data_IF_252537368631
#
_entry.id   IF_252537368631
#
_cell.length_a   1.000
_cell.length_b   1.000
_cell.length_c   1.000
_cell.angle_alpha   90.00
_cell.angle_beta   90.00
_cell.angle_gamma   90.00
#
_symmetry.space_group_name_H-M   'P 1'
#
loop_
_entity.id
_entity.type
_entity.pdbx_description
1 polymer ?
#
# COMPACT_ATOMS: atom_id res chain seq x y z
N UNK A 1 -13.88 46.51 -16.51
CA UNK A 1 -14.54 45.70 -16.00
C UNK A 1 -13.77 44.26 -16.33
N UNK A 2 -12.86 44.41 -15.29
CA UNK A 2 -12.21 42.93 -15.52
C UNK A 2 -12.64 41.69 -14.47
N UNK A 3 -12.97 40.75 -15.16
CA UNK A 3 -13.79 39.36 -14.69
C UNK A 3 -13.01 39.06 -12.93
N UNK A 4 -13.13 38.74 -12.12
CA UNK A 4 -12.16 37.80 -11.23
C UNK A 4 -12.32 36.43 -11.42
N UNK A 5 -11.68 35.44 -11.67
CA UNK A 5 -12.09 34.02 -11.92
C UNK A 5 -12.55 33.60 -10.77
N UNK A 6 -13.98 33.29 -11.13
CA UNK A 6 -15.05 32.14 -10.08
C UNK A 6 -13.64 31.24 -10.22
N UNK A 7 -12.77 30.89 -9.06
CA UNK A 7 -12.45 29.30 -8.62
C UNK A 7 -13.58 28.62 -7.86
N UNK A 8 -14.44 27.24 -8.40
CA UNK A 8 -14.91 26.64 -7.94
C UNK A 8 -14.21 26.18 -6.33
N UNK A 9 -15.38 26.58 -5.38
CA UNK A 9 -15.09 25.72 -4.05
C UNK A 9 -15.02 24.45 -3.79
N UNK A 10 -14.98 23.34 -5.20
CA UNK A 10 -14.51 22.33 -4.95
C UNK A 10 -13.19 22.47 -5.20
N UNK A 11 -12.29 22.80 -5.87
CA UNK A 11 -10.84 23.45 -6.21
C UNK A 11 -10.20 23.69 -4.65
N UNK A 12 -10.80 24.28 -4.25
CA UNK A 12 -10.24 25.23 -3.03
C UNK A 12 -10.53 23.69 -1.45
N UNK A 13 -10.83 23.52 -1.72
CA UNK A 13 -11.32 21.92 -0.82
C UNK A 13 -10.09 20.90 -1.38
N UNK A 14 -10.19 20.81 -2.55
CA UNK A 14 -8.91 19.77 -2.84
C UNK A 14 -7.70 19.83 -2.47
N UNK A 15 -7.19 21.85 -3.11
CA UNK A 15 -5.93 22.20 -2.37
C UNK A 15 -5.88 22.01 -0.71
N UNK A 16 -6.61 22.48 -0.11
CA UNK A 16 -6.61 22.52 1.19
C UNK A 16 -6.36 20.72 1.55
N UNK A 17 -6.93 19.78 1.57
CA UNK A 17 -6.50 18.55 1.21
C UNK A 17 -5.54 18.06 1.51
N UNK A 18 -4.41 18.44 -0.33
CA UNK A 18 -3.49 18.03 -0.40
C UNK A 18 -2.15 18.88 0.72
N UNK A 19 -2.66 19.93 0.53
CA UNK A 19 -1.97 20.74 1.44
C UNK A 19 -1.63 20.23 3.05
N UNK A 20 -3.00 19.48 3.60
CA UNK A 20 -3.23 18.85 4.90
C UNK A 20 -2.58 17.72 5.00
N UNK A 21 -2.05 16.99 4.15
CA UNK A 21 -1.45 15.77 3.73
C UNK A 21 0.31 16.03 4.05
N UNK A 22 0.78 17.02 3.57
CA UNK A 22 2.13 17.81 3.56
C UNK A 22 2.09 18.39 4.57
N UNK A 23 1.18 18.85 5.91
CA UNK A 23 1.66 20.04 6.51
C UNK A 23 1.25 19.02 7.55
N UNK A 24 0.41 17.85 8.25
CA UNK A 24 -0.41 17.87 9.62
C UNK A 24 0.65 16.07 9.45
N UNK A 25 1.22 15.54 8.39
CA UNK A 25 2.00 14.37 8.77
C UNK A 25 0.74 13.22 8.95
N UNK A 26 0.99 11.94 8.37
CA UNK A 26 0.00 11.01 8.16
C UNK A 26 -0.51 10.26 9.09
N UNK A 27 -0.20 10.72 10.39
CA UNK A 27 -0.76 10.18 11.42
C UNK A 27 -1.86 11.23 11.82
N UNK A 28 -1.78 12.18 11.61
CA UNK A 28 -2.57 13.25 11.73
C UNK A 28 -3.75 12.91 10.81
N UNK A 29 -3.75 12.81 9.48
CA UNK A 29 -4.56 11.98 8.88
C UNK A 29 -5.05 10.72 9.21
N UNK A 30 -4.65 9.89 9.84
CA UNK A 30 -5.04 8.66 10.20
C UNK A 30 -5.98 9.07 11.71
N UNK A 31 -5.95 10.06 12.35
CA UNK A 31 -6.81 10.38 13.81
C UNK A 31 -7.89 11.06 12.96
N UNK A 32 -7.81 11.74 11.83
CA UNK A 32 -8.86 12.38 11.30
C UNK A 32 -10.00 11.66 10.56
N UNK A 33 -9.07 10.64 9.76
CA UNK A 33 -10.24 9.32 9.07
C UNK A 33 -11.04 8.41 10.05
N UNK A 34 -11.86 8.05 10.15
CA UNK A 34 -12.56 7.17 11.21
C UNK A 34 -12.68 5.55 10.28
N UNK A 35 -11.89 5.93 8.79
CA UNK A 35 -12.46 4.31 8.56
C UNK A 35 -10.50 3.91 8.26
N UNK A 36 -10.65 2.98 8.10
CA UNK A 36 -9.06 2.13 7.28
C UNK A 36 -9.13 2.46 6.09
N UNK A 37 -7.60 3.09 5.77
CA UNK A 37 -7.56 4.00 4.41
C UNK A 37 -5.55 3.06 3.95
N UNK A 38 -5.96 2.86 2.81
CA UNK A 38 -5.14 2.84 2.01
C UNK A 38 -4.26 3.94 1.57
N UNK A 39 -2.98 4.81 2.41
CA UNK A 39 -2.36 6.05 1.72
C UNK A 39 -1.11 5.65 1.12
N UNK A 40 -0.28 6.28 0.29
CA UNK A 40 0.54 6.72 0.20
C UNK A 40 0.83 8.23 0.56
N UNK A 41 2.37 7.86 0.87
CA UNK A 41 2.81 9.18 1.32
C UNK A 41 3.89 9.54 0.44
N UNK A 42 3.86 10.89 0.24
CA UNK A 42 4.87 11.65 -0.55
C UNK A 42 3.77 11.42 -2.16
N UNK A 43 3.00 12.62 -2.01
CA UNK A 43 2.35 13.14 -3.43
C UNK A 43 1.65 12.15 -4.74
N UNK A 44 1.13 10.86 -4.13
CA UNK A 44 0.47 10.07 -4.74
C UNK A 44 -1.08 10.42 -4.76
N UNK A 45 -2.20 10.17 -6.02
CA UNK A 45 -3.64 10.97 -6.32
C UNK A 45 -4.31 9.76 -5.74
N UNK A 46 -4.12 8.98 -4.94
CA UNK A 46 -5.00 7.68 -3.87
C UNK A 46 -5.82 8.17 -3.25
N UNK A 47 -7.13 9.01 -3.02
CA UNK A 47 -8.05 9.38 -2.27
C UNK A 47 -8.60 8.35 -1.70
N UNK A 48 -8.36 7.66 -0.41
CA UNK A 48 -9.45 7.28 0.38
C UNK A 48 -10.37 5.82 0.19
N UNK A 49 -9.56 5.06 -0.32
CA UNK A 49 -9.99 3.53 -0.42
C UNK A 49 -9.13 3.00 0.71
N UNK A 50 -9.60 1.92 0.97
CA UNK A 50 -8.82 0.64 1.96
C UNK A 50 -8.40 -0.71 0.75
N UNK A 51 -9.21 -0.57 -0.24
CA UNK A 51 -8.60 -1.64 -1.47
C UNK A 51 -7.70 -0.87 -2.20
N UNK A 52 -6.60 -1.58 -2.88
CA UNK A 52 -6.03 -1.59 -3.72
C UNK A 52 -6.39 -2.61 -4.94
N UNK A 53 -7.05 -2.62 -5.93
CA UNK A 53 -7.79 -3.60 -7.13
C UNK A 53 -6.67 -4.16 -7.76
N UNK A 54 -7.65 -5.07 -8.65
CA UNK A 54 -6.59 -5.73 -10.07
C UNK A 54 -5.54 -5.12 -11.27
N UNK A 55 -4.75 -5.12 -11.07
CA UNK A 55 -3.63 -4.54 -12.26
C UNK A 55 -3.67 -3.12 -11.35
N UNK A 56 -4.17 -2.63 -10.21
CA UNK A 56 -3.75 -1.24 -9.56
C UNK A 56 -2.41 -1.27 -9.33
N UNK A 57 -1.79 0.09 -8.56
CA UNK A 57 -0.66 0.50 -7.85
C UNK A 57 -0.54 1.78 -7.20
N UNK A 58 -0.07 1.70 -6.28
CA UNK A 58 0.40 3.18 -5.42
C UNK A 58 1.73 3.16 -5.44
N UNK A 59 2.42 4.21 -6.23
CA UNK A 59 3.56 4.73 -6.32
C UNK A 59 3.57 5.67 -5.63
N UNK A 60 4.65 6.22 -4.87
CA UNK A 60 5.22 7.24 -3.83
C UNK A 60 6.23 8.44 -4.28
N UNK A 61 5.56 9.48 -3.94
CA UNK A 61 5.62 10.60 -5.27
C UNK A 61 7.45 10.89 -5.66
N UNK A 62 8.28 10.17 -4.17
CA UNK A 62 9.43 10.50 -4.92
C UNK A 62 9.56 9.35 -6.21
N UNK A 63 8.42 8.69 -6.65
CA UNK A 63 8.96 7.63 -7.18
C UNK A 63 9.79 6.20 -7.38
N UNK A 64 10.16 5.96 -5.80
CA UNK A 64 11.19 5.39 -5.10
C UNK A 64 10.32 3.75 -5.29
N UNK A 65 9.31 3.86 -4.87
CA UNK A 65 8.62 2.75 -4.96
C UNK A 65 7.09 2.48 -5.20
N UNK A 66 7.07 1.13 -5.34
CA UNK A 66 5.64 1.09 -5.56
C UNK A 66 5.16 -0.05 -5.26
N UNK A 67 3.97 -0.02 -4.56
CA UNK A 67 3.47 -1.47 -4.30
C UNK A 67 2.01 -1.76 -4.95
N UNK A 68 2.10 -2.89 -5.95
CA UNK A 68 1.28 -3.24 -6.82
C UNK A 68 0.41 -4.67 -6.38
N UNK A 69 -0.70 -4.50 -6.93
CA UNK A 69 -1.51 -5.80 -6.97
C UNK A 69 -1.51 -6.90 -8.49
N UNK A 70 -0.73 -7.32 -8.60
CA UNK A 70 -0.29 -8.33 -9.95
C UNK A 70 -1.52 -8.82 -10.48
N UNK A 71 -1.95 -9.51 -11.70
CA UNK A 71 -2.62 -9.84 -12.64
C UNK A 71 -2.14 -11.50 -12.30
N UNK A 72 -1.78 -11.86 -11.49
CA UNK A 72 -1.63 -13.25 -11.29
C UNK A 72 -2.20 -13.62 -10.06
N UNK A 73 -2.48 -12.18 -9.03
CA UNK A 73 -2.95 -12.13 -7.73
C UNK A 73 -1.55 -12.07 -6.41
N UNK A 74 -0.70 -11.76 -6.94
CA UNK A 74 0.58 -11.62 -6.26
C UNK A 74 0.78 -9.87 -5.68
N UNK A 75 0.34 -9.79 -4.59
CA UNK A 75 0.97 -8.27 -3.69
C UNK A 75 2.81 -8.43 -3.75
N UNK A 76 2.98 -7.04 -4.72
CA UNK A 76 4.21 -6.91 -4.48
C UNK A 76 4.97 -5.76 -4.34
N UNK A 77 5.91 -5.05 -3.58
CA UNK A 77 6.54 -4.16 -3.62
C UNK A 77 8.04 -4.19 -4.45
N UNK A 78 7.83 -2.89 -5.35
CA UNK A 78 8.63 -3.14 -5.96
C UNK A 78 9.95 -1.40 -5.91
N UNK A 79 11.05 -1.70 -5.67
CA UNK A 79 11.95 -0.33 -5.41
C UNK A 79 12.46 -0.40 -7.16
N UNK A 80 12.20 1.33 -7.68
CA UNK A 80 11.98 1.97 -8.65
C UNK A 80 13.91 2.78 -8.91
N UNK A 81 14.60 3.02 -7.68
CA UNK A 81 15.36 3.78 -7.36
C UNK A 81 16.93 3.15 -8.42
N UNK A 82 16.81 1.73 -8.75
CA UNK A 82 17.58 1.34 -9.83
C UNK A 82 16.92 1.80 -11.31
N UNK A 83 18.60 1.06 -11.77
CA UNK A 83 18.84 1.19 -13.30
C UNK A 83 16.74 0.02 -14.25
N UNK A 84 16.49 -0.76 -13.37
CA UNK A 84 15.37 -1.65 -13.37
C UNK A 84 14.23 -1.37 -12.17
N UNK A 85 13.07 -1.81 -12.24
CA UNK A 85 12.49 -2.18 -11.17
C UNK A 85 12.91 -3.31 -10.90
N UNK A 86 12.93 -3.10 -8.88
CA UNK A 86 13.45 -4.63 -8.51
C UNK A 86 12.39 -5.19 -7.13
N UNK A 87 12.00 -6.09 -7.67
CA UNK A 87 11.00 -6.51 -6.43
C UNK A 87 11.86 -6.85 -5.37
N UNK A 88 11.42 -6.20 -4.15
CA UNK A 88 12.04 -6.30 -3.14
C UNK A 88 11.05 -7.07 -1.94
N UNK A 89 9.65 -7.16 -2.01
CA UNK A 89 9.08 -8.22 -1.18
C UNK A 89 7.50 -8.58 -1.65
N UNK A 90 7.49 -9.50 -1.81
CA UNK A 90 5.78 -10.23 -2.28
C UNK A 90 4.96 -10.78 -1.44
N UNK A 91 3.80 -10.81 -1.53
CA UNK A 91 2.90 -11.95 -0.27
C UNK A 91 3.07 -13.40 -0.75
N UNK A 92 3.53 -13.89 -2.27
CA UNK A 92 3.91 -15.07 -2.91
C UNK A 92 2.42 -15.87 -2.70
N UNK A 93 1.33 -15.45 -3.06
CA UNK A 93 -0.07 -15.51 -3.45
C UNK A 93 -0.25 -15.67 -4.99
N UNK A 94 -1.30 -16.24 -5.03
CA UNK A 94 -1.74 -16.14 -6.36
C UNK A 94 -3.19 -16.76 -6.78
N UNK A 95 -3.96 -16.14 -7.57
CA UNK A 95 -5.28 -16.82 -8.08
C UNK A 95 -5.01 -17.04 -10.06
N UNK A 96 -6.05 -18.06 -9.86
CA UNK A 96 -5.97 -19.38 -11.25
C UNK A 96 -5.86 -18.27 -12.57
N UNK A 97 -5.72 -18.24 -13.09
CA UNK A 97 -5.98 -17.88 -14.88
C UNK A 97 -7.00 -17.23 -15.36
N UNK A 98 -7.37 -15.54 -15.34
CA UNK A 98 -8.52 -15.16 -16.00
C UNK A 98 -9.28 -15.26 -14.78
N UNK A 99 -8.90 -14.96 -13.22
CA UNK A 99 -9.65 -14.76 -12.04
C UNK A 99 -8.56 -13.10 -11.53
N UNK A 100 -9.47 -12.46 -10.62
CA UNK A 100 -8.48 -11.10 -10.16
C UNK A 100 -9.16 -11.39 -8.35
N UNK A 101 -7.35 -10.18 -8.19
CA UNK A 101 -7.47 -10.34 -6.81
C UNK A 101 -7.48 -8.65 -6.33
N UNK A 102 -7.37 -8.23 -5.25
CA UNK A 102 -7.42 -7.36 -4.43
C UNK A 102 -6.64 -7.69 -3.25
N UNK A 103 -5.57 -6.36 -2.77
CA UNK A 103 -5.59 -5.95 -1.54
C UNK A 103 -6.18 -5.49 -0.12
N UNK A 104 -6.90 -5.58 0.29
CA UNK A 104 -7.90 -4.69 1.17
C UNK A 104 -7.40 -4.58 2.70
N UNK A 105 -7.57 -2.88 3.19
CA UNK A 105 -7.14 -2.88 4.70
C UNK A 105 -8.26 -3.65 5.30
N UNK A 106 -8.65 -4.67 5.87
CA UNK A 106 -9.62 -4.93 6.87
C UNK A 106 -10.13 -3.97 7.63
N UNK A 107 -11.31 -4.41 8.50
CA UNK A 107 -11.58 -3.62 9.94
C UNK A 107 -10.69 -4.08 10.91
N UNK A 108 -10.14 -4.76 10.29
CA UNK A 108 -9.47 -5.19 12.45
C UNK A 108 -7.84 -4.72 11.78
N UNK A 109 -7.30 -3.62 10.70
CA UNK A 109 -6.28 -3.71 10.81
C UNK A 109 -5.48 -4.17 9.40
N UNK A 110 -5.62 -5.52 9.32
CA UNK A 110 -4.91 -6.34 8.57
C UNK A 110 -4.73 -6.17 7.15
N UNK A 111 -3.60 -5.92 6.44
CA UNK A 111 -3.77 -6.31 4.54
C UNK A 111 -4.21 -7.66 4.51
N UNK A 112 -4.77 -7.54 3.86
CA UNK A 112 -5.09 -9.12 3.20
C UNK A 112 -5.14 -8.76 1.58
N UNK A 113 -5.05 -9.74 1.12
CA UNK A 113 -5.17 -10.33 -0.64
C UNK A 113 -6.28 -11.46 -0.19
N UNK A 114 -7.60 -10.67 -1.17
CA UNK A 114 -8.57 -11.80 -1.74
C UNK A 114 -8.68 -12.41 -2.81
N UNK A 115 -8.91 -13.43 -3.23
CA UNK A 115 -9.54 -14.32 -4.23
C UNK A 115 -10.97 -14.03 -4.86
N UNK A 116 -10.87 -12.53 -5.47
CA UNK A 116 -12.39 -12.19 -6.29
C UNK A 116 -13.64 -13.46 -6.42
N UNK A 117 -12.69 -14.14 -6.73
CA UNK A 117 -13.61 -15.40 -7.51
C UNK A 117 -14.34 -16.14 -6.74
N UNK A 118 -13.58 -15.91 -5.25
CA UNK A 118 -14.44 -17.09 -4.10
C UNK A 118 -14.65 -16.07 -3.10
N UNK A 119 -14.27 -14.51 -3.12
CA UNK A 119 -14.50 -13.99 -1.56
C UNK A 119 -13.81 -14.87 -0.65
N UNK A 120 -12.41 -15.21 -0.83
CA UNK A 120 -11.76 -16.04 0.12
C UNK A 120 -10.50 -15.24 0.34
N UNK A 121 -9.80 -14.77 1.69
CA UNK A 121 -8.51 -14.64 1.85
C UNK A 121 -7.79 -15.55 1.79
N UNK A 122 -6.78 -14.81 0.89
CA UNK A 122 -5.20 -15.87 0.32
C UNK A 122 -4.13 -15.63 0.93
N UNK A 123 -4.06 -14.45 1.61
CA UNK A 123 -2.80 -14.18 2.13
C UNK A 123 -3.64 -12.70 3.55
N UNK A 124 -2.82 -12.57 4.40
CA UNK A 124 -2.50 -11.66 5.38
C UNK A 124 -1.91 -10.97 5.56
N UNK A 125 -1.60 -10.44 6.59
CA UNK A 125 -0.11 -9.50 6.84
C UNK A 125 -0.32 -10.10 8.57
N UNK A 126 -1.24 -10.50 8.59
CA UNK A 126 -1.02 -11.96 10.27
C UNK A 126 -0.61 -11.54 11.74
N UNK A 127 -1.57 -9.92 11.69
CA UNK A 127 -1.11 -8.98 12.72
C UNK A 127 -2.47 -9.01 13.23
N UNK A 128 -2.74 -9.32 14.57
CA UNK A 128 -3.97 -9.11 15.51
C UNK A 128 -3.28 -8.13 16.25
N UNK A 129 -4.11 -6.71 16.20
CA UNK A 129 -4.21 -5.73 17.57
C UNK A 129 -4.65 -6.59 18.92
N UNK A 130 -3.79 -5.87 20.05
CA UNK A 130 -4.59 -6.67 21.08
C UNK A 130 -6.17 -5.70 21.25
N UNK A 131 -6.78 -6.73 21.91
CA UNK A 131 -8.87 -6.37 21.93
C UNK A 131 -8.67 -5.24 22.38
N UNK A 132 -8.17 -3.88 22.67
CA UNK A 132 -8.20 -2.76 23.30
C UNK A 132 -8.59 -1.44 21.90
N UNK A 133 -8.03 -2.27 20.95
CA UNK A 133 -7.79 -0.90 19.64
C UNK A 133 -8.87 -1.43 18.88
N UNK A 134 -9.98 -0.74 18.91
CA UNK A 134 -10.92 -0.08 17.90
C UNK A 134 -10.18 1.33 17.66
N UNK A 135 -9.69 1.33 16.65
CA UNK A 135 -9.43 2.75 16.42
C UNK A 135 -8.52 2.74 14.33
N UNK A 136 -8.99 3.60 13.90
CA UNK A 136 -9.17 3.74 12.39
C UNK A 136 -7.38 3.08 12.30
N UNK A 137 -7.28 2.17 11.31
CA UNK A 137 -6.22 1.59 10.86
C UNK A 137 -5.85 2.36 9.34
N UNK A 138 -4.38 2.75 9.45
CA UNK A 138 -3.76 3.23 7.85
C UNK A 138 -2.79 2.20 7.29
N UNK A 139 -2.19 1.82 5.96
CA UNK A 139 -1.02 1.88 5.38
C UNK A 139 -0.60 2.41 4.83
N UNK A 140 0.49 2.56 4.95
CA UNK A 140 1.62 3.50 4.22
C UNK A 140 2.24 2.82 3.26
N UNK A 141 2.99 3.70 2.25
CA UNK A 141 4.32 3.07 1.57
C UNK A 141 5.12 4.46 1.69
N UNK A 142 6.25 3.73 2.01
CA UNK A 142 7.10 4.83 2.58
C UNK A 142 8.42 4.40 1.69
N UNK A 143 9.54 5.40 1.46
CA UNK A 143 10.54 5.44 0.62
C UNK A 143 11.70 5.87 0.99
N UNK A 144 11.67 6.13 2.45
CA UNK A 144 12.70 7.42 3.22
C UNK A 144 13.47 6.39 3.69
N UNK A 145 15.21 6.84 4.06
CA UNK A 145 16.02 6.05 4.10
C UNK A 145 15.67 5.65 6.05
N UNK A 146 14.96 6.29 6.35
CA UNK A 146 14.28 5.20 8.11
C UNK A 146 13.00 4.29 7.61
N UNK A 147 12.42 4.13 6.46
CA UNK A 147 11.40 3.23 6.09
C UNK A 147 10.88 3.13 5.33
N UNK A 148 11.55 2.24 4.71
CA UNK A 148 11.56 1.81 3.24
C UNK A 148 10.41 0.64 3.30
N UNK A 149 9.32 0.71 2.15
CA UNK A 149 7.92 -0.49 2.36
C UNK A 149 6.62 -0.27 2.34
N UNK A 150 6.02 -1.40 3.10
CA UNK A 150 4.19 -0.80 3.30
C UNK A 150 4.73 -1.08 4.99
N UNK A 151 3.77 -0.24 5.44
CA UNK A 151 3.75 -0.39 6.74
C UNK A 151 2.31 0.10 7.26
N UNK A 152 1.54 -0.94 8.72
CA UNK A 152 0.37 -0.43 8.94
C UNK A 152 0.72 0.30 10.60
N UNK A 153 0.00 1.52 10.20
CA UNK A 153 0.31 2.28 11.94
C UNK A 153 -1.63 2.39 12.73
N UNK A 154 -1.56 2.29 13.29
CA UNK A 154 -3.25 2.74 13.96
C UNK A 154 -3.13 4.48 14.16
N UNK A 155 -4.64 4.74 14.87
CA UNK A 155 -4.58 6.56 15.22
C UNK A 155 -3.59 7.02 16.13
N UNK A 156 -3.18 6.21 17.09
CA UNK A 156 -1.96 6.29 18.16
C UNK A 156 -0.56 6.91 17.45
N UNK A 157 -0.60 6.82 16.09
CA UNK A 157 0.94 6.61 15.48
C UNK A 157 1.44 5.70 16.21
N UNK A 158 1.21 4.27 16.04
CA UNK A 158 2.03 3.66 16.48
C UNK A 158 2.33 2.18 15.53
N UNK A 159 3.26 2.02 15.24
CA UNK A 159 3.87 0.92 14.46
C UNK A 159 3.20 -0.58 14.65
N UNK A 160 1.95 -1.30 13.92
CA UNK A 160 1.65 -2.23 13.84
C UNK A 160 1.95 -3.36 13.37
N UNK A 161 2.32 -3.00 12.29
CA UNK A 161 3.31 -3.99 11.14
C UNK A 161 3.54 -3.70 9.97
N UNK A 162 4.69 -4.12 9.47
CA UNK A 162 5.65 -3.90 8.25
C UNK A 162 6.10 -5.07 7.58
N UNK A 163 5.78 -4.84 6.21
CA UNK A 163 6.08 -6.08 5.29
C UNK A 163 7.49 -6.36 5.76
N UNK A 164 8.09 -7.54 6.31
CA UNK A 164 9.52 -8.20 6.25
C UNK A 164 10.07 -7.93 4.83
N UNK A 165 11.29 -6.49 4.54
CA UNK A 165 11.82 -6.59 3.72
C UNK A 165 12.73 -7.07 4.12
N UNK A 166 13.53 -7.96 2.91
CA UNK A 166 15.52 -8.64 3.21
C UNK A 166 16.21 -7.23 3.66
N UNK A 167 16.75 -7.59 4.53
CA UNK A 167 18.12 -6.43 5.54
C UNK A 167 18.88 -6.76 5.44
N UNK A 168 19.86 -8.02 4.76
CA UNK A 168 20.78 -8.88 4.22
C UNK A 168 20.99 -9.12 2.87
N UNK A 169 22.32 -9.26 2.66
CA UNK A 169 22.59 -9.54 1.12
C UNK A 169 22.05 -10.96 0.69
N UNK A 170 22.14 -12.21 2.41
CA UNK A 170 21.55 -13.26 2.09
C UNK A 170 20.00 -13.78 2.38
N UNK A 171 19.24 -12.51 2.66
CA UNK A 171 17.53 -12.51 3.03
C UNK A 171 17.60 -12.31 1.36
N UNK A 172 17.91 -10.93 1.32
CA UNK A 172 18.02 -10.63 -0.40
C UNK A 172 18.15 -11.76 -1.46
N UNK A 173 19.09 -12.37 -1.58
CA UNK A 173 19.56 -13.64 -2.77
C UNK A 173 18.26 -14.46 -2.83
N UNK A 174 17.90 -14.90 -0.78
CA UNK A 174 16.94 -15.94 -1.01
C UNK A 174 15.58 -15.07 -1.51
N UNK A 175 15.38 -14.41 -1.13
CA UNK A 175 13.92 -13.16 -1.81
C UNK A 175 13.90 -13.49 -3.32
N UNK A 176 15.18 -13.60 -3.89
CA UNK A 176 15.25 -13.27 -5.23
C UNK A 176 15.49 -14.49 -6.00
N UNK A 177 16.17 -15.68 -5.26
CA UNK A 177 15.70 -17.07 -5.74
C UNK A 177 14.28 -17.41 -5.78
N UNK A 178 13.87 -17.19 -4.54
CA UNK A 178 12.16 -17.41 -4.96
C UNK A 178 11.59 -17.03 -5.80
N UNK A 179 11.67 -15.81 -6.27
CA UNK A 179 11.05 -14.79 -6.91
C UNK A 179 11.58 -15.34 -8.71
N UNK A 180 12.55 -15.69 -8.66
CA UNK A 180 12.93 -16.52 -10.12
C UNK A 180 12.41 -17.60 -10.07
N UNK A 181 12.45 -18.58 -9.48
CA UNK A 181 11.82 -20.12 -9.26
C UNK A 181 10.22 -19.80 -10.08
N UNK A 182 9.80 -18.66 -9.33
CA UNK A 182 8.74 -18.59 -9.86
C UNK A 182 8.36 -18.04 -10.95
N UNK A 183 8.98 -16.76 -11.49
CA UNK A 183 8.69 -16.44 -12.78
C UNK A 183 8.65 -17.82 -13.86
N UNK A 184 9.81 -18.72 -13.71
CA UNK A 184 9.92 -19.84 -14.43
C UNK A 184 9.13 -20.90 -14.56
N UNK A 185 7.78 -20.63 -13.46
CA UNK A 185 6.73 -21.61 -13.73
C UNK A 185 6.10 -21.14 -13.05
N UNK A 186 5.57 -19.54 -14.13
CA UNK A 186 4.24 -19.04 -13.83
C UNK A 186 3.50 -19.20 -14.92
N UNK A 187 3.47 -20.49 -15.61
CA UNK A 187 2.65 -20.36 -16.66
C UNK A 187 0.81 -20.22 -16.97
N UNK A 188 0.51 -19.79 -15.67
CA UNK A 188 -0.77 -19.95 -15.09
C UNK A 188 -1.66 -19.26 -15.92
#
# INVERSE_FOLDING_TARGET
MLLAPRFSTVSFLWLLLVVAVQVYGVCEYCKVNQFPVLISIEGSNHNGTNTLGFKSSIVTSDNALRLQMQEDGNLVIVDLRGSKPLPIWASMKFVKKGKTAEAVLDENGRLVVYDNSKNLPIWSSDFYPSFRTIQPFCVWVRSDQKHIGVSIMDSGCQLVWRAPLPSTKKEFQAFEAMWNAYNETSDF
#
